data_IF_636764727039
#
_entry.id   IF_636764727039
#
_cell.length_a   1.000
_cell.length_b   1.000
_cell.length_c   1.000
_cell.angle_alpha   90.00
_cell.angle_beta   90.00
_cell.angle_gamma   90.00
#
_symmetry.space_group_name_H-M   'P 1'
#
loop_
_entity.id
_entity.type
_entity.pdbx_description
1 polymer ?
#
# COMPACT_ATOMS: atom_id res chain seq x y z
N UNK A 1 82.11 103.73 -54.49
CA UNK A 1 82.46 103.07 -53.03
C UNK A 1 82.01 102.95 -51.59
N UNK A 2 80.91 102.71 -51.92
CA UNK A 2 79.82 102.62 -50.00
C UNK A 2 79.11 101.42 -50.79
N UNK A 3 78.85 100.50 -50.03
CA UNK A 3 77.87 99.28 -50.54
C UNK A 3 76.64 99.80 -49.27
N UNK A 4 75.79 100.09 -49.47
CA UNK A 4 74.22 99.47 -49.26
C UNK A 4 73.78 98.48 -49.55
N UNK A 5 74.22 97.75 -49.05
CA UNK A 5 73.16 96.25 -49.41
C UNK A 5 71.38 96.64 -49.08
N UNK A 6 70.79 96.25 -50.24
CA UNK A 6 69.41 95.73 -50.54
C UNK A 6 68.98 94.43 -49.80
N UNK A 7 68.76 94.82 -48.49
CA UNK A 7 68.20 93.57 -47.78
C UNK A 7 66.95 92.48 -48.30
N UNK A 8 65.98 93.45 -49.23
CA UNK A 8 64.55 93.66 -49.52
C UNK A 8 64.66 94.14 -50.83
N UNK A 9 65.46 93.47 -52.13
CA UNK A 9 65.00 93.16 -53.32
C UNK A 9 63.83 92.69 -53.63
N UNK A 10 63.11 93.16 -54.23
CA UNK A 10 61.37 92.84 -54.52
C UNK A 10 61.41 91.26 -55.35
N UNK A 11 61.54 90.13 -54.53
CA UNK A 11 60.94 89.08 -55.15
C UNK A 11 59.68 89.32 -55.79
N UNK A 12 59.80 89.63 -57.22
CA UNK A 12 58.14 89.91 -57.73
C UNK A 12 57.44 88.37 -57.74
N UNK A 13 57.47 87.67 -56.69
CA UNK A 13 56.67 86.23 -56.83
C UNK A 13 55.73 86.26 -56.38
N UNK A 14 54.63 86.71 -57.51
CA UNK A 14 52.92 86.98 -57.16
C UNK A 14 52.59 85.71 -57.50
N UNK A 15 53.30 84.37 -57.44
CA UNK A 15 52.48 83.17 -56.90
C UNK A 15 53.01 82.63 -55.99
N UNK A 16 53.65 83.58 -54.93
CA UNK A 16 54.47 82.79 -53.57
C UNK A 16 53.51 82.76 -52.55
N UNK A 17 52.53 82.35 -52.48
CA UNK A 17 51.82 82.64 -50.91
C UNK A 17 51.77 81.91 -50.09
N UNK A 18 52.69 82.46 -48.70
CA UNK A 18 53.47 81.45 -47.90
C UNK A 18 52.20 80.25 -47.47
N UNK A 19 52.87 78.73 -47.74
CA UNK A 19 52.06 77.82 -47.46
C UNK A 19 52.28 77.06 -45.64
N UNK A 20 51.76 77.71 -45.33
CA UNK A 20 51.67 77.09 -43.49
C UNK A 20 51.47 75.38 -42.95
N UNK A 21 52.40 74.90 -42.45
CA UNK A 21 51.71 73.21 -42.08
C UNK A 21 50.68 73.32 -41.08
N UNK A 22 49.29 72.37 -41.30
CA UNK A 22 48.76 72.44 -40.58
C UNK A 22 48.95 71.48 -39.75
N UNK A 23 48.70 71.81 -38.58
CA UNK A 23 48.46 70.81 -36.96
C UNK A 23 47.39 70.60 -36.18
N UNK A 24 47.33 69.41 -36.03
CA UNK A 24 46.18 69.34 -34.79
C UNK A 24 45.24 70.03 -34.38
N UNK A 25 46.20 71.02 -33.87
CA UNK A 25 45.98 72.42 -33.24
C UNK A 25 46.56 73.60 -33.80
N UNK A 26 45.67 74.59 -34.07
CA UNK A 26 46.30 76.07 -34.45
C UNK A 26 45.56 77.24 -34.57
N UNK A 27 46.08 77.58 -35.21
CA UNK A 27 45.27 78.89 -35.66
C UNK A 27 44.21 79.09 -36.80
N UNK A 28 42.79 79.66 -36.71
CA UNK A 28 41.79 79.87 -37.42
C UNK A 28 42.36 80.60 -38.86
N UNK A 29 42.72 79.74 -39.57
CA UNK A 29 43.08 79.92 -41.26
C UNK A 29 42.74 81.42 -41.64
N UNK A 30 40.98 81.21 -41.40
CA UNK A 30 41.02 82.69 -42.16
C UNK A 30 41.06 84.13 -41.30
N UNK A 31 41.56 83.98 -40.32
CA UNK A 31 41.90 84.77 -38.81
C UNK A 31 43.80 85.37 -39.94
N UNK A 32 44.32 84.06 -40.01
CA UNK A 32 45.59 84.53 -40.67
C UNK A 32 45.30 84.89 -41.98
N UNK A 33 44.83 84.25 -42.97
CA UNK A 33 44.56 85.06 -44.35
C UNK A 33 43.89 86.46 -44.51
N UNK A 34 43.34 86.85 -43.82
CA UNK A 34 43.20 87.93 -43.32
C UNK A 34 43.90 88.98 -42.23
N UNK A 35 44.82 88.19 -41.65
CA UNK A 35 45.94 89.61 -41.17
C UNK A 35 47.00 89.16 -42.07
N UNK A 36 47.73 88.46 -42.79
CA UNK A 36 48.68 88.26 -43.99
C UNK A 36 48.08 89.46 -45.05
N UNK A 37 47.16 89.44 -44.88
CA UNK A 37 46.55 90.41 -46.09
C UNK A 37 46.38 91.62 -45.94
N UNK A 38 45.98 92.26 -44.62
CA UNK A 38 46.43 93.24 -43.94
C UNK A 38 47.58 94.01 -43.80
N UNK A 39 48.91 93.02 -43.48
CA UNK A 39 50.00 93.21 -43.76
C UNK A 39 50.90 93.18 -44.71
N UNK A 40 50.59 92.50 -45.74
CA UNK A 40 50.66 92.78 -47.13
C UNK A 40 50.10 94.34 -47.30
N UNK A 41 48.84 94.74 -47.53
CA UNK A 41 48.99 95.88 -47.86
C UNK A 41 49.51 97.10 -47.04
N UNK A 42 49.50 96.70 -45.57
CA UNK A 42 50.87 97.91 -44.99
C UNK A 42 51.89 97.88 -45.60
N UNK A 43 52.76 96.63 -46.11
CA UNK A 43 53.92 96.79 -46.60
C UNK A 43 54.12 97.65 -47.82
N UNK A 44 52.82 97.17 -48.82
CA UNK A 44 52.61 98.10 -50.06
C UNK A 44 52.53 99.52 -50.26
N UNK A 45 51.84 99.97 -48.88
CA UNK A 45 52.03 101.22 -48.48
C UNK A 45 53.79 102.03 -48.24
N UNK A 46 53.81 101.16 -47.28
CA UNK A 46 55.46 101.83 -46.90
C UNK A 46 56.32 101.53 -47.93
N UNK A 47 56.55 100.80 -48.91
CA UNK A 47 57.21 101.00 -49.47
C UNK A 47 57.15 102.01 -50.69
N UNK A 48 55.42 102.23 -50.96
CA UNK A 48 54.67 103.77 -51.89
C UNK A 48 55.41 104.84 -51.25
N UNK A 49 55.59 105.12 -49.62
CA UNK A 49 56.21 105.94 -49.73
C UNK A 49 57.88 106.32 -49.44
N UNK A 50 58.42 105.57 -49.08
CA UNK A 50 59.89 104.88 -49.72
C UNK A 50 60.17 105.49 -50.62
N UNK A 51 59.30 105.36 -51.48
CA UNK A 51 59.61 105.30 -53.30
C UNK A 51 59.30 106.99 -53.84
N UNK A 52 58.57 107.64 -53.44
CA UNK A 52 58.08 108.82 -53.38
C UNK A 52 59.29 109.85 -52.41
N UNK A 53 59.93 109.04 -51.38
CA UNK A 53 60.73 110.12 -50.25
C UNK A 53 62.39 109.97 -51.17
N UNK A 54 62.64 108.82 -51.85
CA UNK A 54 63.86 108.54 -52.71
C UNK A 54 63.50 109.37 -53.89
N UNK A 55 62.34 109.69 -54.25
CA UNK A 55 62.28 110.69 -55.40
C UNK A 55 62.68 111.72 -55.52
N UNK A 56 62.13 112.52 -53.86
CA UNK A 56 62.27 113.58 -53.30
C UNK A 56 64.02 114.20 -53.20
N UNK A 57 64.34 113.42 -52.19
CA UNK A 57 65.83 113.25 -52.14
C UNK A 57 66.59 113.48 -54.03
N UNK A 58 66.46 112.99 -55.07
CA UNK A 58 67.02 112.77 -56.10
C UNK A 58 66.77 114.23 -56.73
N UNK A 59 65.26 114.83 -56.31
CA UNK A 59 65.62 115.80 -56.95
C UNK A 59 65.89 117.21 -56.43
N UNK A 60 65.86 117.05 -54.92
CA UNK A 60 66.82 117.92 -54.18
C UNK A 60 68.25 118.12 -54.89
N UNK A 61 68.98 117.09 -55.01
CA UNK A 61 70.47 116.67 -55.50
C UNK A 61 70.83 117.34 -56.94
N UNK A 62 69.83 117.46 -57.69
CA UNK A 62 70.06 117.62 -58.81
C UNK A 62 69.64 119.80 -58.49
N UNK A 63 68.65 120.10 -57.83
CA UNK A 63 68.88 121.54 -57.46
C UNK A 63 70.42 122.28 -57.23
N UNK A 64 70.49 121.42 -56.30
CA UNK A 64 71.91 121.62 -55.66
C UNK A 64 73.15 121.91 -56.81
N UNK A 65 73.48 120.87 -57.20
CA UNK A 65 73.80 120.82 -58.40
C UNK A 65 73.90 122.31 -59.31
N UNK A 66 72.75 122.30 -59.78
CA UNK A 66 71.99 124.02 -60.32
C UNK A 66 72.55 125.26 -60.11
N UNK A 67 72.78 125.22 -58.58
CA UNK A 67 72.76 126.39 -57.90
C UNK A 67 74.18 126.51 -57.64
N UNK A 68 75.00 125.65 -57.74
CA UNK A 68 76.69 125.60 -57.41
C UNK A 68 77.09 126.31 -59.23
N UNK A 69 76.61 126.04 -60.36
CA UNK A 69 76.85 126.65 -61.07
C UNK A 69 76.91 128.05 -61.52
N UNK A 70 75.50 128.88 -61.17
CA UNK A 70 75.09 129.48 -61.36
C UNK A 70 75.93 130.89 -60.60
N UNK A 71 76.22 130.32 -59.06
CA UNK A 71 77.51 131.07 -58.70
C UNK A 71 78.70 130.83 -59.45
N UNK A 72 79.09 130.42 -60.06
CA UNK A 72 80.45 130.42 -61.00
C UNK A 72 80.79 131.50 -61.60
N UNK A 73 79.30 131.76 -62.43
CA UNK A 73 79.18 132.42 -63.57
C UNK A 73 79.18 133.75 -63.07
N UNK A 74 78.86 134.54 -62.59
CA UNK A 74 78.26 135.58 -61.72
C UNK A 74 79.68 136.19 -61.20
N UNK A 75 80.55 135.37 -60.70
CA UNK A 75 81.89 136.51 -60.39
C UNK A 75 82.94 136.50 -61.33
N UNK A 76 82.63 136.74 -62.94
CA UNK A 76 83.80 136.79 -64.03
C UNK A 76 83.25 137.90 -64.82
N UNK A 77 82.41 139.37 -64.16
CA UNK A 77 82.25 140.16 -65.06
C UNK A 77 82.82 141.27 -63.96
N UNK A 78 83.66 142.04 -64.40
CA UNK A 78 84.09 143.77 -63.98
C UNK A 78 83.63 144.68 -64.83
N UNK A 79 83.03 145.84 -64.55
CA UNK A 79 82.65 146.98 -65.26
C UNK A 79 83.50 148.24 -65.57
N UNK A 80 82.95 149.54 -66.23
CA UNK A 80 83.80 150.39 -66.65
C UNK A 80 82.74 151.59 -66.83
N UNK A 81 82.61 152.69 -66.23
CA UNK A 81 82.21 153.96 -66.72
C UNK A 81 83.12 155.02 -66.78
N UNK A 82 82.47 155.80 -67.63
CA UNK A 82 83.68 157.46 -67.78
C UNK A 82 83.37 158.73 -68.77
N UNK A 83 82.61 159.95 -68.24
CA UNK A 83 82.45 160.76 -69.18
C UNK A 83 83.23 162.07 -68.26
N UNK A 84 83.59 163.00 -69.48
CA UNK A 84 84.68 164.13 -69.14
C UNK A 84 83.04 165.32 -69.65
N UNK A 85 83.80 166.69 -69.04
CA UNK A 85 82.66 167.97 -69.32
C UNK A 85 83.84 168.86 -70.17
N UNK A 86 82.60 169.79 -70.84
CA UNK A 86 83.43 170.82 -71.97
C UNK A 86 82.74 171.77 -71.11
N UNK A 87 84.03 173.20 -71.58
CA UNK A 87 83.11 174.61 -71.16
C UNK A 87 83.73 175.51 -72.02
N UNK A 88 83.15 176.86 -72.65
CA UNK A 88 83.69 177.91 -73.61
C UNK A 88 82.68 178.03 -74.20
N UNK A 89 81.69 178.58 -74.48
CA UNK A 89 80.77 178.83 -75.67
C UNK A 89 80.34 180.13 -74.74
N UNK A 90 80.02 181.30 -75.30
CA UNK A 90 79.35 182.82 -75.89
C UNK A 90 78.28 183.28 -75.77
N UNK A 91 77.84 184.35 -75.37
CA UNK A 91 76.51 184.83 -74.82
C UNK A 91 75.46 185.11 -75.51
N UNK A 92 75.50 184.29 -77.31
CA UNK A 92 74.11 183.88 -78.07
C UNK A 92 74.13 182.78 -77.47
N UNK A 93 75.08 181.76 -76.98
CA UNK A 93 74.44 180.25 -76.56
C UNK A 93 74.02 180.27 -75.06
N UNK A 94 74.00 181.64 -74.35
CA UNK A 94 72.89 181.92 -73.32
C UNK A 94 71.59 182.16 -73.76
N UNK A 95 71.11 182.64 -75.13
CA UNK A 95 69.63 182.88 -74.98
C UNK A 95 69.38 181.80 -75.61
N UNK A 96 69.94 181.05 -76.61
CA UNK A 96 69.54 179.30 -76.84
C UNK A 96 69.72 178.75 -75.50
N UNK A 97 70.39 178.43 -74.54
CA UNK A 97 70.35 177.99 -73.21
C UNK A 97 68.79 178.38 -72.39
N UNK A 98 68.83 179.88 -72.64
CA UNK A 98 67.52 180.08 -71.80
C UNK A 98 66.59 179.84 -72.03
N UNK A 99 66.35 180.04 -74.35
CA UNK A 99 65.13 179.28 -74.61
C UNK A 99 64.95 178.41 -74.66
N UNK A 100 65.89 176.85 -74.78
CA UNK A 100 65.93 175.97 -74.34
C UNK A 100 65.41 175.23 -72.77
N UNK A 101 65.95 176.25 -72.15
CA UNK A 101 65.83 175.91 -70.26
C UNK A 101 63.95 175.85 -70.04
N UNK A 102 63.68 177.28 -71.04
CA UNK A 102 61.90 177.63 -70.91
C UNK A 102 61.74 175.95 -71.91
N UNK A 103 61.93 175.96 -72.80
CA UNK A 103 61.06 174.77 -73.73
C UNK A 103 61.61 173.44 -72.33
N UNK A 104 62.65 173.12 -71.94
CA UNK A 104 62.55 172.12 -71.33
C UNK A 104 62.02 172.28 -69.99
N UNK A 105 61.64 173.23 -69.10
CA UNK A 105 60.39 173.55 -68.70
C UNK A 105 59.36 173.22 -68.79
N UNK A 106 59.02 173.46 -70.37
CA UNK A 106 57.62 172.78 -70.58
C UNK A 106 57.70 171.68 -70.97
N UNK A 107 58.72 171.37 -71.53
CA UNK A 107 58.69 169.33 -71.56
C UNK A 107 58.58 168.46 -69.82
N UNK A 108 59.15 169.16 -69.29
CA UNK A 108 59.15 168.38 -68.28
C UNK A 108 58.14 168.69 -67.03
N UNK A 109 57.30 170.07 -67.46
CA UNK A 109 55.77 169.87 -66.66
C UNK A 109 55.20 169.32 -67.49
N UNK A 110 54.91 169.34 -68.75
CA UNK A 110 54.21 168.07 -69.53
C UNK A 110 54.87 166.60 -69.06
N UNK A 111 55.81 166.28 -68.93
CA UNK A 111 56.02 164.82 -68.74
C UNK A 111 55.90 164.78 -67.69
N UNK A 112 55.86 165.55 -66.47
CA UNK A 112 55.70 165.20 -65.14
C UNK A 112 54.10 165.24 -64.90
N UNK A 113 53.62 166.13 -65.49
CA UNK A 113 52.21 165.80 -65.62
C UNK A 113 51.49 164.82 -66.23
N UNK A 114 52.20 164.08 -67.62
CA UNK A 114 51.81 163.16 -67.88
C UNK A 114 51.91 162.15 -66.91
N UNK A 115 53.26 161.90 -66.32
CA UNK A 115 53.69 160.86 -65.52
C UNK A 115 52.88 160.33 -64.21
N UNK A 116 52.26 162.11 -63.60
CA UNK A 116 51.04 162.35 -62.49
C UNK A 116 49.86 161.09 -63.40
N UNK A 117 49.37 161.84 -64.11
CA UNK A 117 48.11 161.51 -64.82
C UNK A 117 48.43 159.87 -65.23
N UNK A 118 49.59 159.07 -65.38
CA UNK A 118 49.58 157.57 -65.79
C UNK A 118 49.61 156.92 -64.10
N UNK A 119 49.97 157.75 -63.27
CA UNK A 119 50.59 157.04 -61.90
C UNK A 119 49.27 157.35 -61.04
N UNK A 120 48.01 158.36 -61.46
CA UNK A 120 46.92 158.42 -60.82
C UNK A 120 45.66 157.50 -61.54
N UNK A 121 46.10 157.17 -62.78
CA UNK A 121 45.41 155.98 -63.70
C UNK A 121 45.99 154.74 -63.49
N UNK A 122 46.99 154.44 -62.74
CA UNK A 122 47.37 153.28 -62.54
C UNK A 122 47.17 152.39 -61.04
N UNK A 123 47.38 153.87 -60.26
CA UNK A 123 46.59 153.76 -58.69
C UNK A 123 45.00 153.87 -58.75
N UNK A 124 44.31 153.71 -59.82
CA UNK A 124 42.72 153.83 -59.76
C UNK A 124 42.72 152.14 -60.72
N UNK A 125 43.63 151.92 -61.02
CA UNK A 125 43.44 150.44 -61.94
C UNK A 125 43.83 149.65 -60.86
N UNK A 126 44.55 149.57 -60.00
CA UNK A 126 45.02 149.12 -58.68
C UNK A 126 44.04 148.80 -57.65
N UNK A 127 43.33 150.39 -57.52
CA UNK A 127 42.12 150.24 -56.36
C UNK A 127 41.39 149.41 -56.91
N UNK A 128 40.79 149.87 -57.91
CA UNK A 128 39.51 149.05 -58.37
C UNK A 128 40.05 147.24 -58.44
N UNK A 129 41.07 147.35 -59.08
CA UNK A 129 41.95 145.41 -58.70
C UNK A 129 41.91 145.16 -57.48
N UNK A 130 41.81 145.67 -56.42
CA UNK A 130 42.22 145.67 -55.03
C UNK A 130 40.61 145.35 -54.56
N UNK A 131 39.94 146.21 -54.80
CA UNK A 131 38.56 145.84 -54.61
C UNK A 131 37.59 144.82 -55.17
N UNK A 132 37.56 144.31 -56.15
CA UNK A 132 37.35 143.39 -57.37
C UNK A 132 37.85 141.85 -56.59
N UNK A 133 39.12 142.24 -56.00
CA UNK A 133 39.83 141.03 -55.66
C UNK A 133 39.00 141.14 -53.92
N UNK A 134 39.03 141.92 -53.40
CA UNK A 134 38.51 141.79 -52.16
C UNK A 134 36.78 141.54 -51.92
N UNK A 135 36.02 141.41 -53.14
CA UNK A 135 34.50 141.77 -53.40
C UNK A 135 34.23 140.11 -53.22
N UNK A 136 35.10 139.20 -54.58
CA UNK A 136 35.41 138.12 -54.91
C UNK A 136 35.84 137.15 -53.52
N UNK A 137 36.74 137.34 -52.93
CA UNK A 137 36.97 136.97 -51.51
C UNK A 137 36.10 136.82 -50.62
N UNK A 138 35.28 137.73 -50.72
CA UNK A 138 33.53 137.55 -49.97
C UNK A 138 33.11 136.97 -50.27
N UNK A 139 32.80 137.05 -51.81
CA UNK A 139 31.79 136.36 -52.38
C UNK A 139 32.19 134.64 -52.09
N UNK A 140 33.62 134.41 -52.37
CA UNK A 140 34.27 132.74 -52.20
C UNK A 140 33.53 132.30 -50.42
N UNK A 141 33.85 133.18 -49.78
CA UNK A 141 33.91 133.31 -48.22
C UNK A 141 32.32 132.79 -47.63
N UNK A 142 31.53 133.58 -48.48
CA UNK A 142 30.25 133.23 -48.37
C UNK A 142 29.40 132.04 -48.90
N UNK A 143 29.93 131.64 -50.44
CA UNK A 143 29.86 130.27 -50.93
C UNK A 143 30.00 129.29 -49.90
N UNK A 144 31.37 129.27 -49.35
CA UNK A 144 31.74 128.06 -48.67
C UNK A 144 31.21 128.09 -47.23
N UNK A 145 30.94 129.23 -46.58
CA UNK A 145 30.32 129.31 -45.75
C UNK A 145 28.56 128.58 -45.91
N UNK A 146 28.09 129.21 -46.89
CA UNK A 146 27.02 128.39 -47.32
C UNK A 146 26.99 126.89 -47.37
N UNK A 147 27.94 126.56 -48.79
CA UNK A 147 28.03 125.03 -48.69
C UNK A 147 28.08 124.15 -46.82
N UNK A 148 28.46 125.00 -46.38
CA UNK A 148 28.92 124.75 -45.20
C UNK A 148 27.89 124.15 -43.95
N UNK A 149 26.86 125.45 -44.21
CA UNK A 149 25.97 124.87 -43.80
C UNK A 149 24.63 124.36 -44.10
N UNK A 150 24.65 124.06 -45.35
CA UNK A 150 24.01 123.13 -46.25
C UNK A 150 24.29 121.93 -46.37
N UNK A 151 25.60 121.65 -45.91
CA UNK A 151 26.53 120.36 -45.63
C UNK A 151 25.78 119.75 -44.05
N UNK A 152 25.82 120.19 -43.00
CA UNK A 152 25.67 120.55 -41.73
C UNK A 152 24.02 120.15 -41.20
N UNK A 153 23.39 120.84 -42.38
CA UNK A 153 21.83 120.68 -42.44
C UNK A 153 21.70 119.17 -42.68
N UNK A 154 22.29 118.95 -44.18
CA UNK A 154 22.32 117.46 -44.62
C UNK A 154 22.94 116.50 -44.10
N UNK A 155 23.56 116.68 -43.00
CA UNK A 155 24.07 115.64 -41.84
C UNK A 155 23.14 115.41 -40.79
N UNK A 156 22.64 116.92 -40.23
CA UNK A 156 21.49 116.63 -39.05
C UNK A 156 20.27 116.27 -39.44
N UNK A 157 19.70 116.01 -40.93
CA UNK A 157 18.39 115.62 -41.69
C UNK A 157 19.03 114.01 -41.15
N UNK A 158 20.00 113.81 -42.27
CA UNK A 158 20.43 111.86 -41.88
C UNK A 158 20.78 111.41 -40.61
N UNK A 159 21.25 112.22 -39.99
CA UNK A 159 21.73 111.60 -38.50
C UNK A 159 20.02 111.91 -37.75
N UNK A 160 19.30 112.74 -37.70
CA UNK A 160 17.98 112.81 -37.33
C UNK A 160 17.28 111.62 -37.97
N UNK A 161 17.41 111.43 -39.02
CA UNK A 161 16.64 110.18 -39.93
C UNK A 161 16.89 108.91 -39.20
N UNK A 162 18.19 108.71 -38.87
CA UNK A 162 19.11 107.42 -38.62
C UNK A 162 18.78 107.21 -37.02
N UNK A 163 18.23 108.38 -36.36
CA UNK A 163 18.09 108.21 -34.92
C UNK A 163 16.70 107.72 -35.10
N UNK A 164 15.89 108.29 -35.52
CA UNK A 164 14.43 107.68 -35.49
C UNK A 164 14.40 106.40 -35.96
N UNK A 165 15.09 106.21 -37.67
CA UNK A 165 14.74 104.78 -37.44
C UNK A 165 15.48 103.73 -36.16
N UNK A 166 16.22 104.06 -35.84
CA UNK A 166 17.09 103.05 -34.71
C UNK A 166 15.77 103.00 -33.67
N UNK A 167 15.47 103.87 -33.20
CA UNK A 167 14.29 104.10 -32.32
C UNK A 167 12.85 103.20 -32.54
N UNK A 168 12.96 103.41 -34.11
CA UNK A 168 11.67 102.32 -34.29
C UNK A 168 12.19 100.97 -34.17
N UNK A 169 13.32 100.52 -34.65
CA UNK A 169 13.76 99.17 -35.02
C UNK A 169 14.32 98.76 -33.35
N UNK A 170 14.51 99.45 -32.41
CA UNK A 170 14.74 98.82 -30.99
C UNK A 170 13.33 99.09 -30.34
N UNK A 171 12.45 99.89 -30.81
CA UNK A 171 10.75 99.70 -30.03
C UNK A 171 10.12 98.59 -31.07
N UNK A 172 10.34 98.16 -32.11
CA UNK A 172 10.12 96.82 -32.65
C UNK A 172 10.85 95.71 -32.14
N UNK A 173 11.93 95.56 -32.04
CA UNK A 173 12.53 94.45 -30.91
C UNK A 173 12.48 94.53 -29.73
N UNK A 174 11.87 95.32 -28.74
CA UNK A 174 11.49 95.25 -27.36
C UNK A 174 10.16 94.94 -27.54
N UNK A 175 9.15 94.96 -28.32
CA UNK A 175 7.75 94.97 -28.53
C UNK A 175 8.07 93.29 -29.10
N UNK A 176 8.60 92.72 -29.84
CA UNK A 176 8.82 91.43 -30.15
C UNK A 176 9.36 90.69 -29.31
N UNK A 177 10.25 90.82 -28.29
CA UNK A 177 10.75 90.49 -26.86
C UNK A 177 10.00 90.37 -25.95
N UNK A 178 8.85 90.86 -25.76
CA UNK A 178 7.70 91.09 -24.84
C UNK A 178 6.57 90.41 -25.16
N UNK A 179 6.18 89.92 -26.82
CA UNK A 179 5.25 89.39 -27.11
C UNK A 179 5.74 88.30 -27.04
N UNK A 180 6.77 87.88 -27.13
CA UNK A 180 7.72 86.44 -27.30
C UNK A 180 7.62 85.82 -25.75
N UNK A 181 8.33 86.37 -24.80
CA UNK A 181 8.36 86.09 -23.41
C UNK A 181 6.88 85.87 -23.48
N UNK A 182 5.62 86.34 -23.02
CA UNK A 182 4.49 86.45 -22.90
C UNK A 182 3.59 85.67 -23.34
N UNK A 183 4.09 84.93 -24.99
CA UNK A 183 3.46 84.04 -25.67
C UNK A 183 4.44 82.43 -25.22
N UNK A 184 5.59 82.55 -24.34
CA UNK A 184 6.41 81.59 -23.71
C UNK A 184 5.93 81.63 -22.11
N UNK A 185 5.39 82.40 -21.60
CA UNK A 185 4.92 82.19 -20.11
C UNK A 185 3.46 81.41 -20.24
N UNK A 186 2.34 81.79 -21.54
CA UNK A 186 1.35 80.95 -21.71
C UNK A 186 1.44 79.87 -22.06
N UNK A 187 2.44 79.52 -22.81
CA UNK A 187 2.84 77.94 -22.76
C UNK A 187 2.99 77.21 -21.80
N UNK A 188 3.96 77.99 -20.72
CA UNK A 188 4.38 77.44 -19.82
C UNK A 188 3.25 77.19 -18.39
N UNK A 189 2.12 78.07 -18.68
CA UNK A 189 1.24 78.04 -18.03
C UNK A 189 0.43 76.84 -18.57
N UNK A 190 -0.03 76.88 -19.58
CA UNK A 190 -0.90 75.74 -20.79
C UNK A 190 -0.28 74.44 -20.30
N UNK A 191 1.19 74.44 -20.35
CA UNK A 191 1.59 72.94 -20.16
C UNK A 191 1.22 72.62 -18.76
N UNK A 192 1.53 73.71 -17.73
CA UNK A 192 1.52 73.54 -15.94
C UNK A 192 -0.08 73.25 -16.29
N UNK A 193 -0.73 73.81 -16.85
CA UNK A 193 -2.10 73.35 -16.58
C UNK A 193 -2.61 71.65 -17.36
N UNK A 194 -2.02 71.70 -18.28
CA UNK A 194 -2.23 70.53 -19.26
C UNK A 194 -1.98 69.10 -17.92
N UNK A 195 -0.90 69.42 -17.93
CA UNK A 195 -0.10 68.38 -16.83
C UNK A 195 -0.97 68.25 -15.66
N UNK A 196 -0.88 69.22 -15.06
CA UNK A 196 -1.75 69.05 -13.75
C UNK A 196 -3.26 68.40 -13.68
N UNK A 197 -4.08 68.91 -15.00
CA UNK A 197 -5.31 68.12 -15.57
C UNK A 197 -5.49 66.57 -15.40
N UNK A 198 -3.91 66.23 -16.34
CA UNK A 198 -3.47 64.37 -16.47
C UNK A 198 -3.50 64.07 -15.13
N UNK A 199 -2.46 64.88 -14.54
CA UNK A 199 -2.44 63.97 -13.16
C UNK A 199 -3.54 63.65 -12.18
N UNK A 200 -4.33 64.76 -12.42
CA UNK A 200 -5.48 64.69 -11.47
C UNK A 200 -6.80 63.72 -12.05
N UNK A 201 -6.49 63.19 -13.73
CA UNK A 201 -7.32 62.50 -14.47
C UNK A 201 -6.08 61.09 -14.20
N UNK A 202 -4.85 61.07 -13.76
CA UNK A 202 -4.12 59.36 -13.90
C UNK A 202 -4.97 59.00 -11.73
N UNK A 203 -4.32 60.58 -11.31
CA UNK A 203 -4.45 59.50 -10.14
C UNK A 203 -6.05 59.54 -9.83
N UNK A 204 -7.36 59.82 -10.53
CA UNK A 204 -8.55 59.53 -10.25
C UNK A 204 -9.22 58.28 -10.77
N UNK A 205 -8.64 57.93 -12.42
CA UNK A 205 -8.19 56.87 -12.74
C UNK A 205 -7.66 55.68 -11.84
N UNK A 206 -6.54 55.51 -11.79
CA UNK A 206 -5.96 54.74 -10.48
C UNK A 206 -7.12 54.84 -9.73
N UNK A 207 -7.23 55.69 -9.11
CA UNK A 207 -8.20 55.17 -7.82
C UNK A 207 -9.49 54.69 -7.97
N UNK A 208 -10.15 54.90 -8.85
CA UNK A 208 -10.93 53.98 -9.60
C UNK A 208 -10.66 52.53 -9.68
N UNK A 209 -10.02 52.55 -10.48
CA UNK A 209 -9.57 50.63 -10.51
C UNK A 209 -8.90 50.64 -9.40
N UNK A 210 -8.04 50.88 -8.43
CA UNK A 210 -7.87 50.57 -6.93
C UNK A 210 -9.14 50.39 -6.67
N UNK A 211 -10.09 50.68 -6.45
CA UNK A 211 -11.28 50.56 -5.68
C UNK A 211 -12.00 49.57 -6.39
N UNK A 212 -12.66 49.33 -7.84
CA UNK A 212 -12.85 48.50 -8.43
C UNK A 212 -12.13 47.01 -8.20
N UNK A 213 -11.23 47.01 -8.26
CA UNK A 213 -10.64 45.76 -7.88
C UNK A 213 -10.45 45.45 -6.10
N UNK A 214 -10.56 46.09 -5.52
CA UNK A 214 -10.69 45.96 -3.93
C UNK A 214 -12.15 45.33 -3.80
N UNK A 215 -13.41 46.05 -4.38
CA UNK A 215 -14.59 45.52 -4.40
C UNK A 215 -14.95 44.48 -5.01
N UNK A 216 -14.29 43.76 -6.19
CA UNK A 216 -14.23 42.67 -7.12
C UNK A 216 -13.77 41.55 -5.80
N UNK A 217 -12.45 41.76 -5.24
CA UNK A 217 -11.79 40.91 -4.56
C UNK A 217 -12.81 40.61 -3.58
N UNK A 218 -13.25 41.52 -2.44
CA UNK A 218 -14.48 41.58 -1.63
C UNK A 218 -15.61 40.75 -1.81
N UNK A 219 -16.00 40.89 -3.38
CA UNK A 219 -16.97 40.09 -3.24
C UNK A 219 -16.55 38.83 -3.58
N UNK A 220 -15.76 38.31 -4.91
CA UNK A 220 -15.08 36.74 -4.89
C UNK A 220 -15.01 36.55 -3.56
N UNK A 221 -14.51 37.04 -2.45
CA UNK A 221 -14.52 36.60 -0.81
C UNK A 221 -15.59 36.27 -0.50
N UNK A 222 -16.54 36.97 -0.60
CA UNK A 222 -18.11 36.47 0.22
C UNK A 222 -18.80 35.49 -0.42
N UNK A 223 -18.50 35.89 -1.87
CA UNK A 223 -18.90 34.73 -2.78
C UNK A 223 -18.28 33.27 -2.65
N UNK A 224 -16.93 32.74 -2.18
CA UNK A 224 -16.24 31.91 -2.10
C UNK A 224 -16.96 31.82 -0.64
N UNK A 225 -17.03 32.54 0.40
CA UNK A 225 -17.36 31.91 1.89
C UNK A 225 -18.71 31.38 1.84
N UNK A 226 -19.59 32.32 1.41
CA UNK A 226 -21.07 31.53 0.79
C UNK A 226 -20.94 30.18 0.05
N UNK A 227 -20.09 30.04 -0.21
CA UNK A 227 -20.28 28.81 -1.39
C UNK A 227 -19.78 27.38 -0.49
N UNK A 228 -19.23 28.08 0.09
CA UNK A 228 -18.06 27.09 1.74
C UNK A 228 -19.30 26.73 2.54
N UNK A 229 -19.92 27.72 2.96
CA UNK A 229 -21.07 27.51 4.08
C UNK A 229 -22.46 26.63 3.82
N UNK A 230 -22.86 27.11 2.27
CA UNK A 230 -23.00 25.88 1.62
C UNK A 230 -23.32 25.16 1.03
N UNK A 231 -22.11 24.67 0.59
CA UNK A 231 -21.31 23.30 0.56
C UNK A 231 -21.34 22.39 1.84
N UNK A 232 -20.47 23.34 2.91
CA UNK A 232 -20.70 22.52 4.69
C UNK A 232 -21.91 22.10 4.93
N UNK A 233 -23.07 22.62 4.84
CA UNK A 233 -24.78 22.57 5.04
C UNK A 233 -25.03 21.42 4.17
N UNK A 234 -25.01 21.36 2.97
CA UNK A 234 -24.98 20.77 2.38
C UNK A 234 -24.45 19.08 3.02
N UNK A 235 -23.18 18.96 2.72
CA UNK A 235 -22.56 17.48 3.60
C UNK A 235 -23.08 17.32 5.14
N UNK A 236 -23.42 18.36 5.51
CA UNK A 236 -23.84 18.01 6.77
C UNK A 236 -25.49 17.65 7.06
N UNK A 237 -25.84 17.93 5.88
CA UNK A 237 -27.76 17.26 5.41
C UNK A 237 -27.25 15.57 4.95
N UNK A 238 -26.36 15.52 4.01
CA UNK A 238 -25.59 13.78 3.43
C UNK A 238 -25.76 13.50 4.65
N UNK A 239 -24.55 14.11 5.77
CA UNK A 239 -23.99 13.08 6.76
C UNK A 239 -25.52 13.18 7.79
N UNK A 240 -26.53 13.26 8.07
CA UNK A 240 -27.27 13.54 9.14
C UNK A 240 -28.49 12.17 8.38
N UNK A 241 -27.88 12.89 6.66
CA UNK A 241 -29.31 11.82 6.26
C UNK A 241 -28.55 10.11 6.38
N UNK A 242 -27.73 9.59 5.99
CA UNK A 242 -27.30 8.85 5.91
C UNK A 242 -26.53 7.96 7.39
N UNK A 243 -26.52 8.83 8.35
CA UNK A 243 -26.43 8.43 9.38
C UNK A 243 -28.43 7.86 10.46
N UNK A 244 -29.22 8.10 9.55
CA UNK A 244 -30.58 8.22 9.90
C UNK A 244 -30.73 6.63 8.99
N UNK A 245 -30.26 6.62 7.86
CA UNK A 245 -30.26 5.61 6.83
C UNK A 245 -29.61 4.39 7.56
N UNK A 246 -28.45 4.31 7.63
CA UNK A 246 -27.57 3.58 8.93
C UNK A 246 -28.05 3.18 10.00
N UNK A 247 -28.53 3.95 10.79
CA UNK A 247 -30.10 3.95 12.27
C UNK A 247 -30.88 3.02 11.88
N UNK A 248 -31.89 3.33 10.86
CA UNK A 248 -33.00 2.63 10.34
C UNK A 248 -32.20 1.34 9.82
N UNK A 249 -31.44 0.77 8.80
CA UNK A 249 -31.00 -0.27 8.82
C UNK A 249 -30.90 -1.21 9.46
N UNK A 250 -30.10 -0.47 11.01
CA UNK A 250 -29.31 -1.37 12.39
C UNK A 250 -30.75 -1.83 12.85
N UNK A 251 -31.97 -0.96 13.00
CA UNK A 251 -32.49 -1.13 13.93
C UNK A 251 -34.00 -2.51 12.88
N UNK A 252 -33.79 -2.34 11.55
CA UNK A 252 -34.41 -3.26 11.08
C UNK A 252 -33.51 -4.69 11.09
N UNK A 253 -31.90 -4.60 11.29
CA UNK A 253 -31.41 -5.70 11.10
C UNK A 253 -31.37 -6.31 12.62
N UNK A 254 -31.73 -5.13 13.53
CA UNK A 254 -31.80 -5.84 15.19
C UNK A 254 -33.34 -6.46 15.06
N UNK A 255 -33.77 -6.03 14.37
CA UNK A 255 -35.54 -6.50 14.89
C UNK A 255 -35.49 -8.17 13.72
N UNK A 256 -34.91 -7.85 12.89
CA UNK A 256 -34.78 -9.27 11.92
C UNK A 256 -34.41 -10.60 12.86
N UNK A 257 -32.87 -10.07 13.54
CA UNK A 257 -32.10 -11.02 14.57
C UNK A 257 -33.34 -11.32 15.73
N UNK A 258 -33.96 -10.77 16.48
CA UNK A 258 -34.79 -10.71 16.95
C UNK A 258 -35.80 -11.75 17.04
N UNK A 259 -36.07 -11.33 15.95
CA UNK A 259 -37.68 -12.67 15.43
C UNK A 259 -36.93 -14.21 15.18
N UNK A 260 -35.59 -13.79 14.33
CA UNK A 260 -34.81 -15.15 13.84
C UNK A 260 -34.43 -15.77 15.44
N UNK A 261 -34.08 -14.67 16.49
CA UNK A 261 -33.82 -16.01 17.66
C UNK A 261 -35.36 -16.38 18.28
N UNK A 262 -36.41 -15.45 18.02
CA UNK A 262 -37.26 -16.16 18.67
C UNK A 262 -38.31 -17.23 17.98
N UNK A 263 -37.62 -17.50 16.81
CA UNK A 263 -38.18 -18.48 15.80
C UNK A 263 -37.27 -19.63 16.33
N UNK A 264 -36.20 -19.62 16.23
CA UNK A 264 -35.50 -20.28 17.22
C UNK A 264 -35.58 -20.87 18.48
N UNK A 265 -35.92 -20.15 19.23
CA UNK A 265 -36.35 -20.45 20.64
C UNK A 265 -37.87 -21.09 20.94
N UNK A 266 -38.72 -20.91 19.35
CA UNK A 266 -39.99 -21.73 19.54
C UNK A 266 -39.12 -22.82 18.84
N UNK A 267 -38.75 -23.42 17.75
CA UNK A 267 -38.28 -24.23 17.34
C UNK A 267 -37.87 -24.99 18.14
N UNK A 268 -37.01 -24.96 19.59
CA UNK A 268 -36.37 -25.38 19.95
C UNK A 268 -37.05 -25.83 21.31
N UNK A 269 -38.28 -25.54 21.05
CA UNK A 269 -39.09 -25.59 22.51
C UNK A 269 -40.27 -26.79 22.45
N UNK A 270 -40.48 -26.73 20.49
CA UNK A 270 -41.57 -27.47 20.09
C UNK A 270 -40.86 -28.88 19.92
N UNK A 271 -39.67 -28.79 19.82
CA UNK A 271 -38.13 -29.51 19.61
C UNK A 271 -38.29 -30.68 20.59
N UNK A 272 -37.89 -29.56 21.83
CA UNK A 272 -37.73 -30.63 23.19
C UNK A 272 -39.17 -31.20 23.71
N UNK A 273 -40.39 -30.51 23.67
CA UNK A 273 -41.52 -31.13 23.85
C UNK A 273 -41.95 -32.19 22.96
N UNK A 274 -41.51 -32.16 21.87
CA UNK A 274 -41.81 -33.79 20.89
C UNK A 274 -40.98 -34.44 21.41
N UNK A 275 -39.18 -34.22 21.56
CA UNK A 275 -38.82 -35.21 22.61
C UNK A 275 -39.07 -36.03 23.83
N UNK A 276 -39.60 -35.01 24.76
CA UNK A 276 -39.81 -35.31 26.01
C UNK A 276 -41.55 -36.45 25.87
N UNK A 277 -42.38 -35.76 24.93
CA UNK A 277 -43.39 -36.38 24.48
C UNK A 277 -43.02 -38.08 23.96
N UNK A 278 -41.80 -38.32 22.70
CA UNK A 278 -41.40 -39.58 22.46
C UNK A 278 -40.47 -40.06 23.95
N UNK A 279 -39.92 -39.34 24.93
CA UNK A 279 -39.59 -40.36 25.48
C UNK A 279 -40.34 -40.68 26.93
N UNK A 280 -41.46 -39.95 27.02
CA UNK A 280 -42.53 -40.15 27.48
C UNK A 280 -43.49 -42.00 27.22
N UNK A 281 -43.69 -41.74 25.93
CA UNK A 281 -44.20 -43.00 25.07
C UNK A 281 -43.38 -44.30 25.13
N UNK A 282 -41.92 -43.78 24.93
CA UNK A 282 -40.41 -45.20 25.10
C UNK A 282 -40.76 -45.62 26.59
N UNK A 283 -40.47 -44.73 27.89
CA UNK A 283 -41.21 -45.12 28.82
C UNK A 283 -42.50 -45.71 29.13
N UNK A 284 -43.50 -45.01 28.69
CA UNK A 284 -44.49 -46.23 28.73
C UNK A 284 -44.53 -47.16 28.05
N UNK A 285 -43.82 -47.65 27.03
CA UNK A 285 -43.88 -48.64 26.07
C UNK A 285 -43.13 -49.57 26.95
N UNK A 286 -42.05 -49.45 27.34
CA UNK A 286 -40.92 -50.27 28.71
C UNK A 286 -41.39 -50.48 29.67
N UNK A 287 -42.82 -49.37 30.24
CA UNK A 287 -43.06 -50.20 31.32
C UNK A 287 -44.12 -51.00 30.90
N UNK A 288 -44.73 -51.18 30.15
CA UNK A 288 -46.30 -51.99 29.49
C UNK A 288 -45.26 -53.42 29.09
N UNK A 289 -44.32 -53.20 28.28
CA UNK A 289 -43.37 -54.60 28.14
C UNK A 289 -42.67 -55.10 29.63
N UNK A 290 -42.13 -54.27 30.78
CA UNK A 290 -41.75 -54.45 31.98
C UNK A 290 -42.92 -55.14 32.86
N UNK A 291 -44.28 -54.91 32.30
CA UNK A 291 -45.34 -55.51 33.10
C UNK A 291 -45.85 -56.65 32.28
N UNK A 292 -45.81 -57.31 30.83
CA UNK A 292 -45.56 -58.35 30.27
C UNK A 292 -44.83 -59.08 30.68
N UNK A 293 -43.37 -58.82 30.93
CA UNK A 293 -42.67 -59.48 30.66
C UNK A 293 -42.38 -60.40 32.45
N UNK A 294 -42.98 -59.17 33.45
CA UNK A 294 -43.20 -59.90 34.44
C UNK A 294 -44.53 -60.50 34.77
N UNK A 295 -45.63 -60.49 33.89
CA UNK A 295 -46.50 -61.25 34.10
C UNK A 295 -45.91 -62.96 33.39
N UNK A 296 -45.84 -62.69 32.27
CA UNK A 296 -45.29 -63.92 31.70
C UNK A 296 -44.28 -64.69 32.72
N UNK A 297 -43.75 -63.88 33.44
CA UNK A 297 -42.71 -64.93 34.30
C UNK A 297 -43.46 -65.08 35.38
N UNK A 298 -44.44 -64.10 36.12
CA UNK A 298 -45.45 -64.84 37.40
C UNK A 298 -46.13 -65.55 36.85
N UNK A 299 -46.98 -66.13 35.40
CA UNK A 299 -47.35 -67.39 34.98
C UNK A 299 -46.37 -68.55 34.84
N UNK A 300 -45.14 -68.49 34.39
CA UNK A 300 -43.88 -69.33 34.50
C UNK A 300 -43.92 -69.98 35.47
N UNK A 301 -43.97 -69.02 36.62
CA UNK A 301 -43.56 -69.19 37.87
C UNK A 301 -44.49 -70.32 38.47
N UNK A 302 -45.99 -70.01 38.37
CA UNK A 302 -47.33 -70.37 38.54
C UNK A 302 -47.73 -71.32 37.94
N UNK A 303 -46.83 -71.72 37.11
CA UNK A 303 -47.01 -73.15 36.15
C UNK A 303 -45.96 -73.94 36.79
N UNK A 304 -44.83 -73.49 36.88
CA UNK A 304 -43.84 -73.70 37.30
C UNK A 304 -44.17 -75.16 39.10
N UNK A 305 -44.92 -73.60 40.31
CA UNK A 305 -45.14 -74.19 40.90
C UNK A 305 -46.19 -75.61 40.92
N UNK A 306 -47.56 -75.36 40.21
CA UNK A 306 -48.20 -76.01 40.01
C UNK A 306 -47.82 -77.48 39.50
N UNK A 307 -47.18 -77.39 38.70
CA UNK A 307 -45.87 -78.69 38.37
C UNK A 307 -45.23 -78.96 39.55
N UNK A 308 -44.64 -78.37 40.10
CA UNK A 308 -44.22 -78.75 41.38
C UNK A 308 -44.84 -79.65 42.40
N UNK A 309 -46.23 -79.00 42.83
CA UNK A 309 -46.92 -79.77 43.39
C UNK A 309 -47.69 -81.03 42.86
N UNK A 310 -48.24 -81.43 41.87
CA UNK A 310 -47.91 -82.48 41.07
C UNK A 310 -47.21 -83.49 41.32
N UNK A 311 -45.84 -83.02 40.91
CA UNK A 311 -44.91 -83.65 41.10
C UNK A 311 -44.53 -83.89 42.98
N UNK A 312 -44.83 -83.54 43.93
CA UNK A 312 -44.99 -83.74 44.99
C UNK A 312 -46.19 -84.27 45.69
N UNK A 313 -47.11 -84.63 44.86
CA UNK A 313 -48.44 -85.69 45.03
C UNK A 313 -48.09 -86.75 44.81
N UNK A 314 -47.02 -87.20 42.88
CA UNK A 314 -47.05 -87.82 42.55
C UNK A 314 -45.74 -88.41 43.37
N UNK A 315 -45.29 -88.00 44.12
CA UNK A 315 -43.50 -88.40 44.58
C UNK A 315 -44.65 -89.16 46.11
N UNK A 316 -45.72 -88.59 47.02
CA UNK A 316 -46.21 -88.82 48.04
C UNK A 316 -47.27 -90.37 47.65
N UNK A 317 -47.60 -90.56 46.89
CA UNK A 317 -48.24 -91.67 46.09
C UNK A 317 -47.71 -92.39 45.87
N UNK A 318 -45.68 -92.43 45.50
CA UNK A 318 -45.22 -93.13 45.04
C UNK A 318 -44.50 -93.99 46.43
N UNK A 319 -44.38 -93.00 47.13
CA UNK A 319 -44.07 -93.12 48.22
C UNK A 319 -45.17 -93.89 49.76
N UNK A 320 -46.41 -93.90 49.04
CA UNK A 320 -47.36 -94.80 49.69
C UNK A 320 -47.57 -96.40 49.22
N UNK A 321 -47.36 -96.50 47.74
CA UNK A 321 -47.00 -97.55 47.06
C UNK A 321 -45.69 -98.28 47.43
N UNK A 322 -44.45 -97.67 47.64
CA UNK A 322 -43.55 -98.25 48.34
C UNK A 322 -43.43 -98.58 49.98
N UNK A 323 -44.37 -98.12 50.91
CA UNK A 323 -44.72 -98.94 51.69
C UNK A 323 -45.57 -100.29 52.11
N UNK A 324 -46.93 -99.73 51.07
CA UNK A 324 -47.27 -101.27 50.76
C UNK A 324 -46.76 -102.04 50.38
N UNK A 325 -45.55 -102.23 49.32
CA UNK A 325 -45.00 -103.30 48.72
C UNK A 325 -43.97 -103.43 50.15
N UNK A 326 -43.49 -102.76 50.88
CA UNK A 326 -42.21 -103.71 51.78
C UNK A 326 -43.24 -104.03 53.16
N UNK A 327 -44.47 -103.45 53.19
CA UNK A 327 -45.40 -104.54 54.24
C UNK A 327 -45.76 -106.14 53.57
N UNK A 328 -46.18 -105.84 52.28
CA UNK A 328 -46.22 -106.98 51.59
C UNK A 328 -45.31 -107.99 51.08
N UNK A 329 -44.02 -107.19 51.25
CA UNK A 329 -42.86 -108.37 51.01
C UNK A 329 -41.81 -108.69 52.36
N UNK A 330 -42.30 -108.10 53.72
CA UNK A 330 -42.24 -108.46 54.75
C UNK A 330 -42.86 -109.52 55.62
N UNK A 331 -44.17 -109.41 55.17
CA UNK A 331 -45.69 -110.56 55.19
C UNK A 331 -44.82 -112.06 54.25
N UNK A 332 -44.40 -112.04 53.14
CA UNK A 332 -44.23 -112.88 52.65
C UNK A 332 -43.06 -113.53 52.68
N UNK A 333 -41.70 -112.51 53.91
CA UNK A 333 -40.58 -112.97 54.17
C UNK A 333 -40.85 -114.23 55.49
N UNK A 334 -41.84 -113.49 56.16
CA UNK A 334 -42.47 -114.30 57.22
C UNK A 334 -42.86 -115.59 56.81
N UNK A 335 -43.71 -115.76 56.09
CA UNK A 335 -44.38 -117.04 55.71
C UNK A 335 -43.51 -117.68 55.29
N UNK A 336 -42.26 -117.39 54.86
CA UNK A 336 -41.17 -118.22 54.19
C UNK A 336 -40.33 -118.68 54.78
N UNK A 337 -40.33 -117.72 55.98
CA UNK A 337 -39.63 -118.32 57.64
C UNK A 337 -40.16 -119.12 58.38
N UNK A 338 -41.48 -119.47 58.24
CA UNK A 338 -42.44 -119.98 59.10
C UNK A 338 -42.15 -121.16 58.28
N UNK A 339 -42.79 -121.86 56.86
CA UNK A 339 -42.44 -122.95 56.35
C UNK A 339 -40.73 -123.64 56.14
N UNK A 340 -39.84 -122.49 56.32
CA UNK A 340 -38.38 -123.17 56.50
C UNK A 340 -38.81 -124.18 58.08
N UNK A 341 -38.63 -123.36 58.88
CA UNK A 341 -38.66 -123.87 60.54
C UNK A 341 -39.84 -125.29 60.60
N UNK A 342 -40.77 -125.54 59.84
CA UNK A 342 -41.47 -126.29 59.39
C UNK A 342 -40.70 -127.42 58.86
N UNK A 343 -40.06 -127.17 57.81
CA UNK A 343 -39.11 -128.31 57.10
C UNK A 343 -37.83 -128.90 57.88
N UNK A 344 -37.55 -127.94 58.59
CA UNK A 344 -36.45 -128.02 59.52
C UNK A 344 -36.68 -129.17 60.57
N UNK A 345 -37.89 -129.21 60.55
CA UNK A 345 -38.64 -130.02 62.05
C UNK A 345 -39.30 -131.54 61.59
N UNK A 346 -39.37 -131.56 60.25
CA UNK A 346 -39.91 -132.98 59.61
C UNK A 346 -39.05 -133.82 59.57
N UNK A 347 -37.72 -132.87 58.84
CA UNK A 347 -36.28 -133.88 58.75
C UNK A 347 -35.77 -134.40 59.48
N UNK A 348 -35.76 -133.38 61.02
CA UNK A 348 -35.24 -134.34 61.86
C UNK A 348 -36.43 -135.49 62.90
N UNK A 349 -37.27 -135.15 62.19
CA UNK A 349 -38.21 -136.21 62.81
C UNK A 349 -38.26 -137.27 61.82
N UNK A 350 -38.27 -137.62 60.97
CA UNK A 350 -38.05 -138.39 59.71
C UNK A 350 -36.53 -139.50 60.02
N UNK A 351 -35.24 -138.83 60.06
CA UNK A 351 -34.33 -139.37 61.04
C UNK A 351 -34.27 -140.27 62.26
N UNK A 352 -35.03 -139.44 63.11
CA UNK A 352 -35.33 -140.47 64.42
C UNK A 352 -36.13 -141.77 63.96
N UNK A 353 -37.62 -141.92 62.95
CA UNK A 353 -38.36 -143.10 62.03
C UNK A 353 -37.02 -143.54 61.94
N UNK A 354 -36.23 -143.32 60.58
CA UNK A 354 -35.35 -144.54 60.09
C UNK A 354 -34.57 -144.82 60.92
N UNK A 355 -33.66 -144.44 62.27
CA UNK A 355 -32.81 -145.03 63.13
C UNK A 355 -33.27 -146.08 63.84
N UNK A 356 -34.59 -146.00 64.22
CA UNK A 356 -35.14 -147.20 64.96
C UNK A 356 -36.07 -148.15 63.89
N UNK A 357 -36.13 -147.84 63.39
CA UNK A 357 -36.68 -148.85 61.78
C UNK A 357 -35.19 -149.54 61.58
N UNK A 358 -34.51 -148.91 61.72
CA UNK A 358 -33.10 -149.83 61.56
C UNK A 358 -32.48 -151.32 63.21
N UNK A 359 -33.13 -150.38 64.25
CA UNK A 359 -33.25 -150.76 65.19
C UNK A 359 -33.67 -151.88 64.93
N UNK A 360 -34.96 -152.48 64.83
CA UNK A 360 -35.92 -153.45 64.70
C UNK A 360 -35.72 -154.17 63.82
N UNK A 361 -35.33 -153.67 62.46
CA UNK A 361 -34.76 -154.83 61.94
C UNK A 361 -33.78 -155.52 62.26
N UNK A 362 -32.42 -154.88 63.03
CA UNK A 362 -31.44 -155.57 63.45
C UNK A 362 -31.63 -156.91 64.66
N UNK A 363 -32.55 -156.34 65.07
CA UNK A 363 -33.48 -157.66 66.77
C UNK A 363 -34.61 -158.31 65.77
N UNK A 364 -35.03 -158.02 64.80
CA UNK A 364 -35.92 -159.16 63.89
C UNK A 364 -34.91 -160.03 63.45
N UNK A 365 -33.66 -159.81 62.97
CA UNK A 365 -32.95 -160.59 62.18
C UNK A 365 -32.39 -161.57 63.40
N UNK A 366 -32.24 -161.18 64.84
CA UNK A 366 -31.23 -161.90 65.64
C UNK A 366 -32.59 -163.10 66.37
N UNK A 367 -34.04 -162.79 66.19
CA UNK A 367 -34.75 -163.67 66.52
C UNK A 367 -35.61 -164.94 65.55
N UNK A 368 -35.28 -164.30 64.22
CA UNK A 368 -35.54 -165.16 63.02
C UNK A 368 -34.29 -166.46 62.74
N UNK A 369 -33.25 -166.42 63.71
CA UNK A 369 -32.58 -167.18 63.68
C UNK A 369 -32.44 -168.35 65.15
N UNK A 370 -33.00 -167.47 65.86
CA UNK A 370 -33.34 -167.98 66.83
C UNK A 370 -34.14 -169.16 66.55
N UNK A 371 -35.44 -169.12 65.66
CA UNK A 371 -36.67 -169.67 65.56
C UNK A 371 -36.24 -170.66 64.55
N UNK A 372 -35.05 -170.40 63.34
CA UNK A 372 -34.59 -171.99 62.99
C UNK A 372 -33.57 -172.76 63.67
N UNK A 373 -32.72 -172.79 64.49
CA UNK A 373 -32.28 -173.22 65.67
C UNK A 373 -33.26 -174.16 66.36
N UNK A 374 -34.50 -173.86 66.31
CA UNK A 374 -35.37 -174.82 67.58
C UNK A 374 -35.94 -175.51 66.57
N UNK A 375 -36.60 -174.65 65.46
CA UNK A 375 -37.15 -175.51 64.46
C UNK A 375 -36.19 -176.72 63.61
N UNK A 376 -34.97 -177.21 63.61
CA UNK A 376 -34.05 -178.34 63.56
C UNK A 376 -33.78 -178.92 64.46
N UNK A 377 -34.14 -178.73 65.33
CA UNK A 377 -33.89 -179.45 66.90
C UNK A 377 -35.16 -180.10 66.63
N UNK A 378 -36.53 -179.56 66.84
CA UNK A 378 -37.93 -180.08 66.52
C UNK A 378 -38.07 -181.15 65.06
N UNK A 379 -37.66 -181.10 64.27
CA UNK A 379 -38.03 -182.23 62.70
C UNK A 379 -37.02 -182.84 62.79
N UNK A 380 -35.86 -183.44 64.10
CA UNK A 380 -35.25 -184.39 64.38
C UNK A 380 -35.97 -185.30 65.12
N UNK A 381 -36.56 -184.62 66.10
CA UNK A 381 -37.87 -186.36 67.03
C UNK A 381 -38.79 -186.05 66.30
N UNK A 382 -38.96 -185.38 65.12
CA UNK A 382 -40.36 -185.79 64.15
C UNK A 382 -40.01 -186.87 63.76
N UNK A 383 -38.74 -186.83 62.75
CA UNK A 383 -38.62 -188.25 61.92
C UNK A 383 -38.98 -189.69 62.44
N UNK A 384 -38.44 -189.28 63.62
CA UNK A 384 -38.48 -190.71 64.46
C UNK A 384 -39.55 -191.36 65.07
N UNK A 385 -40.86 -190.65 65.39
CA UNK A 385 -42.12 -190.38 65.37
C UNK A 385 -42.94 -191.19 64.27
N UNK A 386 -42.36 -190.74 63.14
CA UNK A 386 -42.96 -191.43 61.87
C UNK A 386 -42.48 -192.62 61.24
N UNK A 387 -41.71 -193.35 61.94
CA UNK A 387 -41.08 -194.75 61.67
C UNK A 387 -41.64 -195.89 63.04
N UNK A 388 -42.13 -194.99 63.89
CA UNK A 388 -43.19 -196.37 64.73
C UNK A 388 -44.28 -196.06 64.72
N UNK A 389 -45.04 -195.00 64.17
CA UNK A 389 -45.93 -194.85 63.51
C UNK A 389 -46.44 -196.00 62.18
N UNK A 390 -45.43 -195.96 61.05
CA UNK A 390 -45.81 -196.85 59.89
C UNK A 390 -45.90 -198.31 60.97
N UNK A 391 -45.12 -199.33 61.68
CA UNK A 391 -45.24 -200.34 62.15
C UNK A 391 -46.98 -200.09 62.84
N UNK A 392 -47.70 -199.09 63.16
CA UNK A 392 -48.74 -199.71 63.57
C UNK A 392 -49.81 -199.62 63.00
N UNK A 393 -50.09 -198.73 61.94
CA UNK A 393 -51.00 -199.02 60.70
C UNK A 393 -51.70 -199.80 59.76
N UNK A 394 -50.50 -200.54 59.67
CA UNK A 394 -50.51 -201.85 58.44
C UNK A 394 -51.02 -203.17 59.08
N UNK A 395 -51.80 -202.87 60.30
CA UNK A 395 -52.31 -204.46 60.63
C UNK A 395 -53.36 -204.04 61.00
N UNK A 396 -54.33 -202.86 61.38
CA UNK A 396 -55.50 -202.45 61.09
C UNK A 396 -55.97 -202.53 59.76
N UNK A 397 -55.56 -202.45 58.80
CA UNK A 397 -55.99 -202.37 57.64
C UNK A 397 -56.13 -203.41 56.54
N UNK A 398 -56.00 -204.28 57.34
CA UNK A 398 -56.81 -205.99 56.80
C UNK A 398 -57.99 -205.99 58.03
N UNK A 399 -58.71 -205.50 58.17
CA UNK A 399 -60.00 -205.48 59.36
C UNK A 399 -61.01 -204.89 58.99
N UNK A 400 -61.00 -203.84 58.44
CA UNK A 400 -62.03 -202.21 58.49
C UNK A 400 -63.01 -203.11 57.29
N UNK A 401 -63.06 -203.49 56.08
CA UNK A 401 -63.45 -203.39 55.01
C UNK A 401 -64.12 -205.19 54.79
N UNK A 402 -64.24 -205.68 55.47
CA UNK A 402 -64.80 -207.63 55.61
C UNK A 402 -66.58 -207.27 56.32
N UNK A 403 -66.47 -206.50 57.03
CA UNK A 403 -67.53 -206.81 58.09
C UNK A 403 -68.78 -205.93 58.06
N UNK A 404 -68.61 -204.98 57.54
CA UNK A 404 -70.18 -204.15 57.13
C UNK A 404 -70.97 -204.54 55.83
N UNK A 405 -70.31 -205.48 55.70
CA UNK A 405 -71.27 -206.70 54.72
C UNK A 405 -72.14 -207.65 55.61
N UNK A 406 -72.04 -207.94 57.09
CA UNK A 406 -72.39 -209.15 57.58
C UNK A 406 -72.79 -208.72 58.96
N UNK A 407 -73.54 -207.02 58.90
CA UNK A 407 -75.05 -207.32 59.92
C UNK A 407 -76.11 -207.20 59.08
N UNK A 408 -76.26 -207.60 57.57
CA UNK A 408 -76.81 -209.04 57.53
C UNK A 408 -76.34 -210.07 58.25
N UNK A 409 -75.38 -209.96 58.88
CA UNK A 409 -75.27 -211.00 60.16
C UNK A 409 -74.91 -210.58 61.87
N UNK A 410 -74.39 -211.23 62.32
CA UNK A 410 -74.16 -211.00 63.73
C UNK A 410 -72.52 -210.70 64.56
N UNK A 411 -72.48 -211.07 65.72
CA UNK A 411 -71.29 -211.01 66.68
C UNK A 411 -69.95 -209.93 67.34
N UNK A 412 -69.74 -210.17 68.76
CA UNK A 412 -68.65 -208.86 68.70
C UNK A 412 -67.78 -209.39 70.37
N UNK A 413 -67.04 -208.65 70.56
CA UNK A 413 -66.02 -208.00 71.63
C UNK A 413 -64.83 -208.24 72.03
N UNK A 414 -63.91 -206.82 72.51
CA UNK A 414 -62.52 -207.70 73.50
C UNK A 414 -61.08 -206.93 73.16
N UNK A 415 -60.33 -206.29 73.91
CA UNK A 415 -58.70 -206.46 74.05
C UNK A 415 -58.21 -204.80 73.63
N UNK A 416 -57.03 -204.19 73.80
CA UNK A 416 -55.69 -204.24 74.84
C UNK A 416 -54.41 -203.41 74.77
N UNK A 417 -53.34 -203.44 75.26
CA UNK A 417 -52.23 -202.51 76.01
C UNK A 417 -51.19 -202.35 75.26
N UNK A 418 -50.13 -201.05 74.39
CA UNK A 418 -48.63 -200.59 74.05
C UNK A 418 -48.39 -199.06 73.96
N UNK A 419 -47.40 -198.40 73.24
CA UNK A 419 -46.00 -198.51 72.48
C UNK A 419 -45.17 -196.71 72.55
N UNK A 420 -43.89 -197.21 71.57
CA UNK A 420 -43.19 -195.69 72.12
C UNK A 420 -41.81 -194.53 70.41
N UNK A 421 -40.61 -194.69 70.72
CA UNK A 421 -39.94 -193.52 70.63
C UNK A 421 -38.59 -193.56 68.81
N UNK A 422 -37.63 -192.51 69.14
CA UNK A 422 -37.76 -190.69 68.83
C UNK A 422 -35.85 -190.30 68.34
N UNK A 423 -35.88 -189.01 67.38
CA UNK A 423 -34.68 -188.91 66.63
C UNK A 423 -33.41 -188.26 65.85
N UNK A 424 -33.24 -187.53 65.15
CA UNK A 424 -31.92 -186.80 64.19
C UNK A 424 -32.17 -185.81 62.81
N UNK A 425 -30.89 -185.30 61.99
CA UNK A 425 -31.41 -183.85 61.29
C UNK A 425 -30.29 -183.57 59.87
N UNK A 426 -30.87 -182.42 59.23
CA UNK A 426 -30.45 -181.69 58.20
C UNK A 426 -30.89 -180.44 57.77
N UNK A 427 -29.96 -179.64 57.02
CA UNK A 427 -31.40 -178.10 56.65
C UNK A 427 -30.51 -176.91 55.29
N UNK A 428 -29.79 -175.88 54.82
CA UNK A 428 -30.37 -175.22 53.55
C UNK A 428 -29.29 -174.11 52.62
N UNK A 429 -29.68 -173.07 51.96
CA UNK A 429 -29.57 -172.38 51.03
C UNK A 429 -29.50 -170.87 50.23
N UNK A 430 -28.87 -170.25 49.83
CA UNK A 430 -28.66 -168.90 48.48
C UNK A 430 -29.75 -168.05 47.86
N UNK A 431 -29.43 -166.61 48.00
CA UNK A 431 -28.28 -165.79 46.96
C UNK A 431 -27.86 -164.25 47.67
N UNK A 432 -28.50 -163.32 47.10
CA UNK A 432 -27.04 -161.98 46.56
C UNK A 432 -27.58 -160.62 47.08
N UNK A 433 -26.82 -159.15 46.63
CA UNK A 433 -26.86 -157.80 47.45
C UNK A 433 -26.49 -156.93 46.30
N UNK A 434 -26.48 -155.42 46.56
CA UNK A 434 -26.86 -153.87 45.90
C UNK A 434 -25.32 -152.68 46.42
N UNK A 435 -25.65 -151.54 45.47
CA UNK A 435 -25.11 -149.97 46.23
C UNK A 435 -23.97 -149.40 46.26
N UNK A 436 -23.94 -148.34 45.85
CA UNK A 436 -23.55 -147.11 46.56
C UNK A 436 -22.50 -145.94 45.66
N UNK A 437 -21.73 -144.58 46.01
CA UNK A 437 -22.16 -143.56 46.27
C UNK A 437 -20.64 -142.15 46.18
N UNK A 438 -21.12 -140.53 45.94
CA UNK A 438 -20.77 -139.44 46.15
C UNK A 438 -19.92 -138.67 44.70
N UNK A 439 -19.72 -137.13 44.61
CA UNK A 439 -19.59 -135.49 45.60
C UNK A 439 -19.64 -134.36 44.82
N UNK A 440 -19.26 -133.21 45.27
CA UNK A 440 -19.51 -131.66 44.21
C UNK A 440 -18.20 -130.60 43.74
N UNK A 441 -18.22 -129.46 44.32
CA UNK A 441 -18.62 -127.51 43.97
C UNK A 441 -17.63 -126.62 43.78
N UNK A 442 -17.70 -124.98 43.48
CA UNK A 442 -17.37 -124.19 42.90
C UNK A 442 -18.17 -122.39 43.11
N UNK A 443 -17.38 -121.66 42.70
CA UNK A 443 -17.73 -119.85 43.31
C UNK A 443 -16.41 -119.04 42.15
N UNK A 444 -17.61 -117.46 42.50
CA UNK A 444 -16.99 -115.96 42.30
C UNK A 444 -16.44 -114.87 41.45
N UNK A 445 -16.20 -113.46 41.73
CA UNK A 445 -16.40 -112.29 41.02
C UNK A 445 -15.37 -111.14 41.04
N UNK A 446 -15.57 -110.22 40.63
CA UNK A 446 -14.35 -108.62 40.56
C UNK A 446 -15.13 -107.27 39.68
N UNK A 447 -13.92 -106.14 39.63
CA UNK A 447 -14.74 -104.14 39.45
C UNK A 447 -13.92 -103.83 38.89
N UNK A 448 -13.63 -102.52 38.61
CA UNK A 448 -13.15 -100.96 37.73
C UNK A 448 -12.22 -99.73 38.02
N UNK A 449 -12.14 -98.58 37.24
CA UNK A 449 -11.48 -98.05 35.86
C UNK A 449 -10.70 -97.04 35.61
N UNK A 450 -10.76 -95.81 34.61
CA UNK A 450 -10.57 -94.97 34.42
C UNK A 450 -8.67 -94.81 33.50
N UNK A 451 -8.59 -93.40 33.50
CA UNK A 451 -8.65 -92.11 32.82
C UNK A 451 -7.33 -90.89 32.25
N UNK A 452 -7.68 -89.19 32.21
CA UNK A 452 -6.98 -88.25 31.47
C UNK A 452 -6.62 -88.14 29.54
N UNK A 453 -5.94 -87.23 29.41
CA UNK A 453 -5.37 -85.42 29.09
C UNK A 453 -4.95 -84.55 27.88
N UNK A 454 -4.37 -83.01 28.39
CA UNK A 454 -3.47 -82.15 27.64
C UNK A 454 -3.85 -80.97 26.51
N UNK A 455 -2.40 -80.34 26.40
CA UNK A 455 -2.50 -78.80 25.53
C UNK A 455 -1.67 -78.39 25.46
N UNK A 456 -1.96 -77.71 23.96
CA UNK A 456 0.14 -76.73 23.42
C UNK A 456 -0.18 -75.04 23.53
N UNK A 457 0.92 -75.19 22.71
CA UNK A 457 1.34 -72.84 22.69
C UNK A 457 2.35 -72.74 21.18
N UNK A 458 1.60 -71.37 21.60
CA UNK A 458 3.07 -70.01 20.90
C UNK A 458 3.43 -69.81 19.31
N UNK A 459 3.69 -68.47 19.04
CA UNK A 459 4.44 -67.96 18.23
C UNK A 459 3.99 -66.98 16.99
N UNK A 460 4.52 -65.58 17.12
CA UNK A 460 5.09 -64.75 15.81
C UNK A 460 3.85 -63.76 15.00
N UNK A 461 4.70 -62.54 15.54
CA UNK A 461 4.24 -61.19 14.18
C UNK A 461 3.66 -60.35 13.70
N UNK A 462 3.85 -59.09 13.70
CA UNK A 462 2.31 -58.33 13.25
C UNK A 462 2.80 -57.47 11.90
N UNK A 463 1.82 -56.86 11.41
CA UNK A 463 1.91 -56.11 10.19
C UNK A 463 0.61 -55.41 9.73
N UNK A 464 0.81 -54.94 8.94
CA UNK A 464 -0.21 -53.87 7.79
C UNK A 464 -0.94 -52.37 8.73
N UNK A 465 -0.86 -51.16 8.51
CA UNK A 465 -1.60 -50.01 8.42
C UNK A 465 -2.80 -50.10 7.07
N UNK A 466 -3.62 -49.92 7.92
CA UNK A 466 -5.05 -49.14 6.58
C UNK A 466 -6.45 -49.28 7.22
N UNK A 467 -6.84 -47.89 7.66
CA UNK A 467 -8.20 -47.79 7.94
C UNK A 467 -8.64 -46.50 8.54
#
# INVERSE_FOLDING_TARGET
MSNGEEPFALRDDVAGRPHFETALRGYDKRQVDRYVEQTDGQLATMTAERDQAAGRLHGLTTHIQRLQAEVTELRQRPAQVDRASFRDLGPMVDQILALAEKQAGVITESATQRANNLQAEAEKVLAEARERTVQALRDLDEELAARQAEQDKAYEERRSVAETELAEIHERAERLRAEGEAAHERAQQEAKRISEQTAKQITQTRAAAEALTKAARTQIQQEIQAARTQSQQELAQLHANAEKEIAELRAAAEQELVEHRTAAEQELTNQHSAAEQQIQSLIAEAQQYATEVRQRADEQVAGHQEQLTAVQQEIAERQQALTQVREELDTARRQLAEIQQEGDTAERDLVQAQRRLEEVRRSLATETRRLEEARQAADSVERHAKDVRARVQREAKRVADLAAAAVMAAAAGGSETAEFPVVTVRPPAEPPAEETPEERRGQFTADRPAPESYVPAAAHRPEVVGS
#
